data_IF_730290563082
#
_entry.id   IF_730290563082
#
_cell.length_a   1.000
_cell.length_b   1.000
_cell.length_c   1.000
_cell.angle_alpha   90.00
_cell.angle_beta   90.00
_cell.angle_gamma   90.00
#
_symmetry.space_group_name_H-M   'P 1'
#
loop_
_entity.id
_entity.type
_entity.pdbx_description
1 polymer ?
#
# COMPACT_ATOMS: atom_id res chain seq x y z
N UNK A 1 -13.72 25.54 5.39
CA UNK A 1 -14.60 25.04 5.52
C UNK A 1 -15.12 24.07 4.14
N UNK A 2 -14.60 23.31 5.00
CA UNK A 2 -14.58 22.11 3.70
C UNK A 2 -15.95 21.41 3.18
N UNK A 3 -16.39 21.85 1.94
CA UNK A 3 -17.62 21.28 1.46
C UNK A 3 -17.48 19.70 1.31
N UNK A 4 -18.72 18.93 1.80
CA UNK A 4 -19.20 17.68 2.33
C UNK A 4 -19.59 17.60 0.65
N UNK A 5 -18.36 16.67 0.41
CA UNK A 5 -18.55 15.81 -0.93
C UNK A 5 -19.59 14.73 -0.60
N UNK A 6 -20.66 14.61 -1.26
CA UNK A 6 -21.91 13.84 -1.38
C UNK A 6 -21.81 12.04 -0.90
N UNK A 7 -20.10 11.94 -1.63
CA UNK A 7 -20.22 10.56 -1.56
C UNK A 7 -19.22 10.26 -0.46
N UNK A 8 -19.36 11.03 0.69
CA UNK A 8 -18.61 10.57 1.75
C UNK A 8 -16.61 10.78 1.68
N UNK A 9 -16.58 11.22 0.64
CA UNK A 9 -14.83 10.28 0.50
C UNK A 9 -14.20 11.76 1.54
N UNK A 10 -14.71 12.57 2.03
CA UNK A 10 -13.87 13.79 2.54
C UNK A 10 -13.89 12.87 4.29
N UNK A 11 -14.63 12.30 4.59
CA UNK A 11 -14.65 11.42 6.07
C UNK A 11 -13.33 9.88 5.95
N UNK A 12 -13.35 9.70 4.73
CA UNK A 12 -11.74 8.70 4.58
C UNK A 12 -10.56 9.51 4.45
N UNK A 13 -10.50 10.81 4.09
CA UNK A 13 -8.92 11.53 3.93
C UNK A 13 -8.95 11.92 5.38
N UNK A 14 -10.01 12.13 6.15
CA UNK A 14 -9.95 12.90 7.40
C UNK A 14 -9.23 14.38 6.75
N UNK A 15 -8.72 14.92 7.82
CA UNK A 15 -8.31 16.29 7.92
C UNK A 15 -7.10 16.35 8.63
N UNK A 16 -5.86 15.43 7.79
CA UNK A 16 -4.66 15.36 8.28
C UNK A 16 -4.06 15.77 7.09
N UNK A 17 -2.47 16.58 7.11
CA UNK A 17 -1.57 16.74 5.98
C UNK A 17 -0.86 15.76 6.17
N UNK A 18 -0.19 14.83 6.92
CA UNK A 18 0.66 13.66 6.68
C UNK A 18 0.16 12.71 5.73
N UNK A 19 0.37 11.91 4.62
CA UNK A 19 -0.04 10.66 4.25
C UNK A 19 0.60 9.53 5.02
N UNK A 20 1.43 9.57 5.64
CA UNK A 20 1.52 8.45 6.28
C UNK A 20 1.01 8.13 7.65
N UNK A 21 0.61 9.63 8.67
CA UNK A 21 -0.64 8.90 9.76
C UNK A 21 -2.17 9.09 9.35
N UNK A 22 -2.69 9.34 7.94
CA UNK A 22 -3.33 8.62 6.84
C UNK A 22 -3.73 7.50 6.64
N UNK A 23 -2.28 6.48 6.41
CA UNK A 23 -2.29 5.07 6.27
C UNK A 23 -2.46 4.22 7.63
N UNK A 24 -1.81 5.02 8.51
CA UNK A 24 -1.74 4.53 9.49
C UNK A 24 -3.27 4.28 10.43
N UNK A 25 -3.52 5.21 10.43
CA UNK A 25 -5.33 5.20 10.77
C UNK A 25 -6.10 4.15 9.75
N UNK A 26 -5.97 4.15 8.25
CA UNK A 26 -6.57 3.18 7.76
C UNK A 26 -6.34 1.62 7.93
N UNK A 27 -4.76 1.51 8.41
CA UNK A 27 -4.23 0.15 8.60
C UNK A 27 -4.76 -0.04 9.77
N UNK A 28 -5.01 0.60 10.32
CA UNK A 28 -5.55 0.06 12.02
C UNK A 28 -7.05 0.06 11.88
N UNK A 29 -7.85 0.58 11.24
CA UNK A 29 -9.32 0.15 10.86
C UNK A 29 -9.37 -0.91 10.03
N UNK A 30 -8.47 -1.53 9.23
CA UNK A 30 -8.33 -2.74 8.42
C UNK A 30 -7.95 -3.91 9.17
N UNK A 31 -6.72 -3.39 9.93
CA UNK A 31 -6.35 -4.77 11.13
C UNK A 31 -7.72 -5.65 11.93
N UNK A 32 -8.82 -4.19 12.17
CA UNK A 32 -9.73 -4.72 13.20
C UNK A 32 -11.27 -5.38 12.34
N UNK A 33 -10.99 -5.12 10.54
CA UNK A 33 -12.17 -5.48 9.81
C UNK A 33 -12.01 -6.54 8.32
N UNK A 34 -10.76 -6.63 8.31
CA UNK A 34 -11.07 -7.40 7.39
C UNK A 34 -10.69 -8.54 7.69
N UNK A 35 -11.48 -9.70 6.73
CA UNK A 35 -11.40 -10.92 7.36
C UNK A 35 -10.01 -12.13 7.13
N UNK A 36 -8.97 -11.50 6.37
CA UNK A 36 -7.78 -12.22 5.90
C UNK A 36 -6.54 -11.46 6.63
N UNK A 37 -6.13 -11.00 5.12
CA UNK A 37 -4.34 -10.93 5.82
C UNK A 37 -4.63 -8.99 5.38
N UNK A 38 -4.77 -8.14 6.44
CA UNK A 38 -5.11 -6.67 6.13
C UNK A 38 -4.04 -6.12 6.00
N UNK A 39 -2.19 -7.04 6.24
CA UNK A 39 -1.31 -6.42 5.75
C UNK A 39 -0.73 -6.97 4.26
N UNK A 40 -1.64 -7.49 3.31
CA UNK A 40 -1.13 -7.88 2.36
C UNK A 40 -1.77 -6.85 1.28
N UNK A 41 -0.54 -6.70 0.09
CA UNK A 41 -0.60 -5.65 -0.69
C UNK A 41 -0.23 -6.62 -2.20
N UNK A 42 -0.67 -6.14 -3.01
CA UNK A 42 -0.18 -6.15 -4.60
C UNK A 42 1.19 -5.61 -5.08
N UNK A 43 2.17 -5.85 -5.10
CA UNK A 43 3.33 -5.25 -5.12
C UNK A 43 3.52 -5.20 -6.99
N UNK A 44 3.78 -4.07 -7.57
CA UNK A 44 4.10 -3.55 -8.74
C UNK A 44 5.87 -3.21 -9.22
N UNK A 45 5.84 -4.08 -9.76
CA UNK A 45 7.39 -3.88 -10.11
C UNK A 45 7.75 -3.86 -11.31
N UNK A 46 9.05 -3.12 -11.81
CA UNK A 46 9.18 -3.52 -13.95
C UNK A 46 10.74 -3.40 -13.92
N UNK A 47 10.99 -4.59 -15.31
CA UNK A 47 12.06 -4.89 -15.04
C UNK A 47 13.28 -3.65 -15.91
N UNK A 48 13.91 -3.60 -16.17
CA UNK A 48 14.74 -2.93 -17.14
C UNK A 48 14.17 -2.15 -18.10
N UNK A 49 13.44 -2.76 -19.10
CA UNK A 49 12.96 -2.01 -20.70
C UNK A 49 11.22 -1.71 -20.16
N UNK A 50 10.63 -1.87 -18.73
CA UNK A 50 9.64 -1.04 -18.44
C UNK A 50 8.24 -2.41 -18.29
N UNK A 51 8.76 -3.45 -18.80
CA UNK A 51 7.50 -4.48 -18.59
C UNK A 51 7.16 -4.89 -17.22
N UNK A 52 6.27 -4.84 -16.72
CA UNK A 52 5.85 -4.71 -15.32
C UNK A 52 5.47 -6.13 -15.20
N UNK A 53 5.27 -6.48 -13.78
CA UNK A 53 5.17 -7.62 -13.01
C UNK A 53 4.33 -7.69 -11.99
N UNK A 54 3.27 -8.18 -11.23
CA UNK A 54 2.79 -7.96 -10.54
C UNK A 54 2.06 -9.23 -9.30
N UNK A 55 2.95 -8.89 -7.76
CA UNK A 55 2.34 -10.29 -6.86
C UNK A 55 1.94 -10.03 -5.85
N UNK A 56 1.26 -10.38 -4.88
CA UNK A 56 1.02 -10.52 -3.11
C UNK A 56 2.62 -10.71 -2.49
N UNK A 57 2.45 -9.29 -1.49
CA UNK A 57 3.34 -9.67 -0.55
C UNK A 57 2.97 -8.72 0.81
N UNK A 58 3.44 -9.08 1.70
CA UNK A 58 3.10 -9.02 3.22
C UNK A 58 4.18 -7.58 3.53
N UNK A 59 3.12 -6.76 4.22
CA UNK A 59 3.69 -5.24 4.81
C UNK A 59 4.55 -6.16 6.22
N UNK A 60 5.39 -5.77 6.81
CA UNK A 60 6.57 -6.00 7.61
C UNK A 60 6.73 -4.49 8.78
N UNK A 61 6.59 -3.35 7.99
CA UNK A 61 6.55 -2.24 8.99
C UNK A 61 6.05 -1.26 8.00
N UNK A 62 5.95 0.06 8.31
CA UNK A 62 5.62 1.26 7.83
C UNK A 62 6.08 2.45 8.58
N UNK A 63 6.44 3.75 8.40
CA UNK A 63 6.71 4.66 8.89
C UNK A 63 7.08 6.22 8.06
N UNK A 64 7.10 7.31 8.69
CA UNK A 64 7.63 8.28 8.08
C UNK A 64 8.36 8.27 7.20
N UNK A 65 9.52 6.96 6.42
CA UNK A 65 10.48 6.74 5.94
C UNK A 65 9.73 5.73 5.10
N UNK A 66 8.83 5.09 4.57
CA UNK A 66 8.13 4.53 3.69
C UNK A 66 7.86 3.00 4.42
N UNK A 67 7.53 2.44 3.47
CA UNK A 67 6.76 0.78 4.06
C UNK A 67 8.31 -0.03 3.39
N UNK A 68 7.92 -1.24 4.18
CA UNK A 68 9.26 -2.18 4.61
C UNK A 68 7.87 -3.94 4.13
N UNK A 69 8.69 -4.22 3.57
CA UNK A 69 8.56 -5.77 2.66
C UNK A 69 9.43 -6.80 2.82
N UNK A 70 9.68 -8.05 3.13
CA UNK A 70 10.66 -8.89 2.74
C UNK A 70 10.81 -9.49 2.14
N UNK A 71 11.38 -10.08 0.97
CA UNK A 71 11.28 -11.12 -0.20
C UNK A 71 12.69 -11.95 0.03
N UNK A 72 12.90 -12.69 -1.50
CA UNK A 72 13.50 -13.22 -1.75
C UNK A 72 14.90 -12.54 -2.78
N UNK A 73 16.01 -12.44 -2.66
CA UNK A 73 16.85 -11.21 -3.22
C UNK A 73 17.06 -11.38 -4.78
N UNK A 74 16.71 -13.54 -4.87
CA UNK A 74 16.96 -13.91 -6.20
C UNK A 74 15.71 -14.24 -6.49
N UNK A 75 14.68 -13.60 -6.44
CA UNK A 75 13.59 -13.70 -7.42
C UNK A 75 13.37 -12.61 -8.23
N UNK A 76 12.70 -12.92 -9.01
CA UNK A 76 12.23 -11.83 -9.86
C UNK A 76 11.80 -10.49 -9.88
N UNK A 77 10.83 -10.23 -8.89
CA UNK A 77 10.54 -8.95 -8.40
C UNK A 77 12.37 -8.39 -7.58
N UNK A 78 12.85 -9.11 -6.89
CA UNK A 78 14.43 -9.30 -6.31
C UNK A 78 15.34 -8.69 -7.38
N UNK A 79 15.25 -8.62 -8.45
CA UNK A 79 16.41 -8.89 -9.57
C UNK A 79 15.94 -7.45 -10.45
N UNK A 80 14.13 -7.56 -10.31
CA UNK A 80 13.65 -5.91 -11.10
C UNK A 80 14.07 -5.26 -10.34
N UNK A 81 13.95 -5.33 -9.03
CA UNK A 81 13.77 -3.85 -8.08
C UNK A 81 15.86 -3.45 -8.33
N UNK A 82 16.47 -4.48 -8.70
CA UNK A 82 18.14 -4.33 -7.87
C UNK A 82 18.53 -3.32 -9.88
N UNK A 83 17.74 -3.87 -10.35
CA UNK A 83 17.55 -2.92 -11.88
C UNK A 83 17.15 -1.63 -11.73
N UNK A 84 16.08 -1.66 -11.41
CA UNK A 84 15.13 -1.07 -11.25
C UNK A 84 14.40 0.24 -10.01
N UNK A 85 15.07 0.67 -9.28
CA UNK A 85 14.46 0.80 -7.85
C UNK A 85 12.88 1.19 -7.83
N UNK A 86 12.21 1.51 -9.07
CA UNK A 86 10.97 1.91 -8.81
C UNK A 86 9.73 0.50 -8.66
N UNK A 87 9.03 1.16 -7.66
CA UNK A 87 7.91 -0.03 -7.37
C UNK A 87 6.50 0.70 -6.80
N UNK A 88 5.33 -0.19 -6.79
CA UNK A 88 3.99 0.53 -6.53
C UNK A 88 3.53 -0.31 -5.52
N UNK A 89 2.42 -0.19 -4.43
CA UNK A 89 1.77 -0.55 -3.84
C UNK A 89 0.55 -0.58 -3.82
N UNK A 90 -0.77 -1.46 -3.77
CA UNK A 90 -2.11 -1.35 -3.83
C UNK A 90 -2.31 -1.89 -2.61
N UNK A 91 -3.31 -1.72 -1.54
CA UNK A 91 -4.20 -2.05 -0.54
C UNK A 91 -5.42 -2.25 -0.72
N UNK A 92 -5.88 -3.45 -1.06
CA UNK A 92 -7.53 -3.33 -1.36
C UNK A 92 -8.09 -3.95 -0.28
N UNK A 93 -8.97 -3.10 0.97
CA UNK A 93 -9.79 -3.48 2.08
C UNK A 93 -10.89 -3.48 1.28
N UNK A 94 -11.76 -4.93 1.28
CA UNK A 94 -13.01 -5.17 1.21
C UNK A 94 -13.84 -4.50 1.91
N UNK A 95 -13.60 -4.81 3.06
CA UNK A 95 -14.54 -4.70 4.19
C UNK A 95 -14.12 -3.33 4.69
N UNK A 96 -13.62 -2.48 4.19
CA UNK A 96 -13.45 -0.78 4.16
C UNK A 96 -14.31 -0.29 3.32
N UNK A 97 -14.10 -0.62 2.18
CA UNK A 97 -14.89 -0.28 0.97
C UNK A 97 -13.78 0.63 0.46
N UNK A 98 -12.39 0.41 0.58
CA UNK A 98 -11.18 1.13 0.33
C UNK A 98 -10.26 0.42 -1.00
#
# INVERSE_FOLDING_TARGET
MNQKNSLGLNKCFLDLDNPFELFQNWFEEAKKKEINDPNALALGTANKEGIPSVRMVLLKGHDENGFVFYTNLNSQKGNEIKENPNASMCFHWKSLLR
#
